data_IF_751428947619
#
_entry.id   IF_751428947619
#
_cell.length_a   1.000
_cell.length_b   1.000
_cell.length_c   1.000
_cell.angle_alpha   90.00
_cell.angle_beta   90.00
_cell.angle_gamma   90.00
#
_symmetry.space_group_name_H-M   'P 1'
#
loop_
_entity.id
_entity.type
_entity.pdbx_description
1 polymer ?
#
# COMPACT_ATOMS: atom_id res chain seq x y z
N UNK A 1 6.31 17.86 -13.17
CA UNK A 1 5.45 16.50 -12.87
C UNK A 1 4.27 17.14 -13.68
N UNK A 2 3.68 15.59 -14.69
CA UNK A 2 2.94 16.01 -15.77
C UNK A 2 1.57 15.46 -14.76
N UNK A 3 0.79 16.51 -15.10
CA UNK A 3 -0.90 16.21 -13.95
C UNK A 3 -1.27 14.96 -14.45
N UNK A 4 -1.61 14.02 -13.55
CA UNK A 4 -2.77 13.17 -14.19
C UNK A 4 -4.19 13.42 -14.07
N UNK A 5 -4.68 14.37 -14.62
CA UNK A 5 -5.63 14.94 -14.41
C UNK A 5 -6.69 14.29 -15.71
N UNK A 6 -7.53 13.51 -14.91
CA UNK A 6 -8.81 12.48 -15.48
C UNK A 6 -8.31 11.22 -14.97
N UNK A 7 -7.23 10.82 -14.34
CA UNK A 7 -7.03 9.91 -14.21
C UNK A 7 -7.78 8.98 -12.62
N UNK A 8 -7.95 7.83 -12.38
CA UNK A 8 -8.22 6.81 -11.49
C UNK A 8 -7.69 6.27 -10.48
N UNK A 9 -7.32 5.99 -9.40
CA UNK A 9 -6.89 5.38 -8.04
C UNK A 9 -7.71 5.20 -7.00
N UNK A 10 -7.08 3.71 -7.36
CA UNK A 10 -7.61 3.14 -5.88
C UNK A 10 -6.80 2.56 -4.63
N UNK A 11 -6.41 3.18 -3.73
CA UNK A 11 -5.65 2.87 -2.66
C UNK A 11 -6.62 2.20 -1.46
N UNK A 12 -5.81 0.98 -0.97
CA UNK A 12 -6.85 -0.04 -0.44
C UNK A 12 -5.87 0.36 1.20
N UNK A 13 -6.90 0.52 2.39
CA UNK A 13 -6.14 0.91 3.66
C UNK A 13 -6.33 2.08 3.72
N UNK A 14 -6.81 2.95 2.85
CA UNK A 14 -6.38 4.67 2.93
C UNK A 14 -7.53 5.14 3.54
N UNK A 15 -8.17 5.13 5.36
CA UNK A 15 -8.52 5.70 6.04
C UNK A 15 -7.53 6.45 6.80
N UNK A 16 -6.01 5.63 7.22
CA UNK A 16 -4.95 6.55 8.20
C UNK A 16 -3.88 6.21 7.03
N UNK A 17 -2.66 6.71 7.64
CA UNK A 17 -1.30 6.09 7.85
C UNK A 17 -0.47 6.49 6.66
N UNK A 18 -0.27 5.19 6.02
CA UNK A 18 0.98 5.44 4.47
C UNK A 18 -0.48 5.70 3.73
N UNK A 19 -1.77 5.11 3.85
CA UNK A 19 -2.32 4.89 2.68
C UNK A 19 -3.20 6.53 2.46
N UNK A 20 -3.57 6.28 3.88
CA UNK A 20 -3.88 8.12 3.86
C UNK A 20 -3.49 9.19 2.87
N UNK A 21 -2.01 9.00 3.17
CA UNK A 21 -0.92 9.64 2.73
C UNK A 21 -0.81 9.72 0.95
N UNK A 22 -0.88 8.76 0.71
CA UNK A 22 -0.75 8.38 -0.75
C UNK A 22 -2.13 8.46 -1.72
N UNK A 23 -3.32 8.30 -0.79
CA UNK A 23 -4.17 8.99 -1.31
C UNK A 23 -4.62 10.39 -1.61
N UNK A 24 -3.50 11.00 -0.79
CA UNK A 24 -3.62 12.54 -0.72
C UNK A 24 -2.89 13.14 -1.91
N UNK A 25 -1.63 12.33 -1.84
CA UNK A 25 -0.46 12.38 -2.56
C UNK A 25 -1.11 12.49 -4.00
N UNK A 26 -1.51 11.18 -4.67
CA UNK A 26 -1.98 11.12 -6.03
C UNK A 26 -3.66 12.23 -6.36
N UNK A 27 -4.50 12.35 -5.12
CA UNK A 27 -5.65 13.31 -5.04
C UNK A 27 -4.62 14.83 -5.55
N UNK A 28 -3.49 15.58 -5.17
CA UNK A 28 -2.85 16.67 -5.19
C UNK A 28 -2.01 16.42 -6.80
N UNK A 29 -2.26 15.29 -7.65
CA UNK A 29 -1.98 14.82 -9.03
C UNK A 29 -2.65 14.65 -10.00
N UNK A 30 -3.99 15.43 -9.35
CA UNK A 30 -5.36 15.44 -10.05
C UNK A 30 -6.02 14.32 -10.34
N UNK A 31 -5.73 13.16 -9.62
CA UNK A 31 -6.62 11.81 -9.61
C UNK A 31 -7.63 11.46 -9.32
N UNK A 32 -8.80 11.34 -9.54
CA UNK A 32 -10.02 11.01 -8.49
C UNK A 32 -9.40 9.68 -7.41
N UNK A 33 -9.83 9.47 -6.29
CA UNK A 33 -9.08 8.56 -5.37
C UNK A 33 -10.38 7.57 -4.99
N UNK A 34 -10.43 6.37 -5.18
CA UNK A 34 -11.10 5.45 -4.75
C UNK A 34 -10.34 5.15 -2.80
N UNK A 35 -11.11 5.84 -1.61
CA UNK A 35 -10.54 5.64 -0.35
C UNK A 35 -11.21 3.88 0.23
N UNK A 36 -10.57 3.04 0.24
CA UNK A 36 -10.65 1.78 0.63
C UNK A 36 -10.26 2.23 2.31
N UNK A 37 -11.65 1.14 3.16
CA UNK A 37 -11.59 1.23 4.67
C UNK A 37 -12.10 -0.14 4.40
N UNK A 38 -11.74 -0.82 5.84
CA UNK A 38 -12.55 -2.45 6.32
C UNK A 38 -13.58 -1.40 7.17
N UNK A 39 -12.82 -1.61 8.61
CA UNK A 39 -13.42 -0.79 9.49
C UNK A 39 -14.10 0.65 10.07
N UNK A 40 -12.90 1.46 9.53
CA UNK A 40 -12.66 2.94 9.58
C UNK A 40 -13.92 3.72 8.83
N UNK A 41 -14.59 3.74 8.71
CA UNK A 41 -15.50 4.49 7.39
C UNK A 41 -15.65 5.96 7.96
N UNK A 42 -15.62 6.40 9.25
CA UNK A 42 -15.81 7.90 9.54
C UNK A 42 -14.16 8.27 9.15
N UNK A 43 -12.89 7.80 9.68
CA UNK A 43 -11.96 8.27 8.72
C UNK A 43 -11.81 8.21 7.41
N UNK A 44 -12.29 7.40 6.60
CA UNK A 44 -12.16 7.01 5.25
C UNK A 44 -12.92 8.39 4.90
N UNK A 45 -13.79 8.24 5.33
CA UNK A 45 -14.93 9.52 4.94
C UNK A 45 -14.33 11.30 5.07
N UNK A 46 -13.33 10.94 6.11
CA UNK A 46 -12.57 12.51 6.91
C UNK A 46 -11.45 12.48 6.02
N UNK A 47 -10.82 11.53 5.04
CA UNK A 47 -10.11 11.46 4.06
C UNK A 47 -10.28 12.37 2.60
N UNK A 48 -11.80 11.84 2.21
CA UNK A 48 -12.42 12.22 1.10
C UNK A 48 -13.07 13.85 1.40
N UNK A 49 -13.10 14.21 2.69
CA UNK A 49 -13.47 15.39 2.53
C UNK A 49 -12.38 16.37 2.63
N UNK A 50 -10.96 15.48 3.01
CA UNK A 50 -10.11 16.70 2.94
C UNK A 50 -9.94 16.93 1.72
N UNK A 51 -9.63 15.92 0.55
CA UNK A 51 -9.24 15.83 -0.35
C UNK A 51 -10.24 16.90 -1.30
N UNK A 52 -11.38 16.87 -1.26
CA UNK A 52 -12.23 17.54 -1.46
C UNK A 52 -12.48 18.86 -1.57
N UNK A 53 -12.18 19.53 0.05
CA UNK A 53 -11.83 20.86 0.10
C UNK A 53 -10.78 21.38 -0.36
N UNK A 54 -9.15 20.43 -1.21
CA UNK A 54 -8.18 20.82 -1.34
C UNK A 54 -8.70 20.94 -3.34
N UNK A 55 -9.49 20.73 -3.51
CA UNK A 55 -10.37 20.59 -5.24
C UNK A 55 -9.88 19.20 -5.58
N UNK A 56 -9.85 18.37 -4.80
CA UNK A 56 -9.65 17.28 -5.58
C UNK A 56 -10.78 16.57 -5.55
N UNK A 57 -10.54 14.89 -6.18
CA UNK A 57 -12.22 13.97 -6.07
C UNK A 57 -11.83 12.80 -5.42
N UNK A 58 -12.51 12.38 -4.51
CA UNK A 58 -12.66 11.05 -3.85
C UNK A 58 -14.28 10.58 -3.69
N UNK A 59 -14.17 8.92 -3.35
CA UNK A 59 -15.30 8.70 -2.73
C UNK A 59 -14.44 7.37 -1.83
N UNK A 60 -15.64 7.02 -1.11
CA UNK A 60 -15.59 5.61 -0.56
C UNK A 60 -15.24 3.94 -1.11
N UNK A 61 -15.25 3.05 -0.61
CA UNK A 61 -14.96 1.64 -0.97
C UNK A 61 -14.93 0.90 0.15
N UNK A 62 -15.40 0.03 0.62
CA UNK A 62 -15.17 -0.95 1.68
C UNK A 62 -15.45 -2.42 1.32
N UNK A 63 -14.25 -3.32 1.75
CA UNK A 63 -13.79 -4.51 2.09
C UNK A 63 -13.76 -5.04 2.77
N UNK A 64 -13.86 -6.33 3.61
CA UNK A 64 -12.95 -6.63 4.91
C UNK A 64 -12.08 -8.01 4.19
N UNK A 65 -10.84 -7.57 3.62
CA UNK A 65 -10.06 -9.02 3.25
C UNK A 65 -9.42 -9.86 4.14
N UNK A 66 -9.88 -9.80 5.23
CA UNK A 66 -10.03 -11.58 6.12
C UNK A 66 -10.61 -12.37 5.60
N UNK A 67 -12.33 -11.73 4.50
CA UNK A 67 -12.85 -12.43 4.13
C UNK A 67 -12.68 -13.09 2.56
N UNK A 68 -12.86 -14.51 2.27
CA UNK A 68 -12.41 -14.90 1.29
C UNK A 68 -12.65 -14.06 -0.29
N UNK A 69 -13.76 -13.18 0.14
CA UNK A 69 -14.31 -12.77 -1.21
C UNK A 69 -14.37 -11.23 -1.31
N UNK A 70 -13.68 -10.81 -0.12
CA UNK A 70 -13.33 -9.33 -0.15
C UNK A 70 -12.54 -8.82 -1.26
N UNK A 71 -11.80 -9.05 -1.78
CA UNK A 71 -11.02 -8.37 -2.85
C UNK A 71 -12.13 -8.67 -4.36
N UNK A 72 -12.98 -9.68 -3.98
CA UNK A 72 -14.18 -9.46 -5.64
C UNK A 72 -15.39 -8.47 -5.06
N UNK A 73 -15.85 -8.35 -3.75
CA UNK A 73 -16.48 -7.41 -3.31
C UNK A 73 -16.12 -6.51 -4.15
N UNK A 74 -14.49 -6.11 -3.22
CA UNK A 74 -14.23 -4.72 -3.46
C UNK A 74 -14.20 -3.96 -5.22
N UNK A 75 -13.32 -5.29 -5.95
CA UNK A 75 -12.92 -5.18 -7.17
C UNK A 75 -14.31 -4.83 -8.13
N UNK A 76 -15.96 -5.59 -7.80
CA UNK A 76 -16.80 -5.17 -7.91
C UNK A 76 -17.42 -3.56 -8.08
N UNK A 77 -17.13 -3.20 -6.82
CA UNK A 77 -17.80 -1.53 -6.53
C UNK A 77 -16.44 -0.86 -7.52
N UNK A 78 -15.47 -0.99 -7.25
CA UNK A 78 -14.21 -0.46 -7.54
C UNK A 78 -14.46 0.17 -9.53
N UNK A 79 -15.22 -1.58 -10.34
CA UNK A 79 -16.17 -0.84 -11.83
C UNK A 79 -16.67 -0.29 -11.35
N UNK A 80 -17.98 -0.97 -10.85
CA UNK A 80 -19.42 -0.38 -10.82
C UNK A 80 -18.80 1.65 -10.84
N UNK A 81 -18.22 2.16 -9.95
CA UNK A 81 -17.75 3.33 -9.97
C UNK A 81 -16.99 4.08 -11.25
N UNK A 82 -15.60 3.47 -11.92
CA UNK A 82 -14.42 3.38 -12.83
C UNK A 82 -15.04 3.38 -14.02
N UNK A 83 -15.57 2.59 -14.62
CA UNK A 83 -15.97 1.93 -15.34
C UNK A 83 -15.13 0.89 -16.18
N UNK A 84 -14.58 1.75 -17.46
CA UNK A 84 -13.84 0.44 -17.85
C UNK A 84 -12.10 0.77 -17.83
N UNK A 85 -11.87 1.50 -16.59
CA UNK A 85 -10.51 2.32 -16.74
C UNK A 85 -9.67 2.59 -15.23
N UNK A 86 -8.92 1.51 -14.60
CA UNK A 86 -8.13 1.86 -13.32
C UNK A 86 -6.62 2.37 -13.40
N UNK A 87 -6.32 3.94 -13.34
CA UNK A 87 -4.93 4.15 -14.00
C UNK A 87 -3.64 3.80 -12.72
N UNK A 88 -4.55 3.55 -11.26
CA UNK A 88 -3.45 3.82 -10.44
C UNK A 88 -4.17 2.70 -9.61
N UNK A 89 -3.45 1.19 -9.04
CA UNK A 89 -4.06 0.79 -7.84
C UNK A 89 -2.87 0.69 -6.80
N UNK A 90 -3.12 0.95 -5.78
CA UNK A 90 -1.49 1.09 -4.83
C UNK A 90 -2.76 -0.08 -3.77
N UNK A 91 -2.18 -1.66 -3.40
CA UNK A 91 -2.32 -2.34 -2.71
C UNK A 91 -1.28 -2.00 -1.68
N UNK A 92 -2.14 -1.23 -0.45
CA UNK A 92 -1.52 -0.95 1.32
C UNK A 92 -1.75 -1.63 1.83
N UNK A 93 -3.47 -1.93 2.04
CA UNK A 93 -4.36 -2.41 3.58
C UNK A 93 -3.00 -3.75 3.64
N UNK A 94 -3.00 -3.80 4.87
CA UNK A 94 -2.05 -4.56 5.38
C UNK A 94 -2.48 -4.81 7.08
N UNK A 95 -2.42 -5.74 7.54
CA UNK A 95 -1.84 -6.37 9.18
C UNK A 95 -0.91 -6.42 9.59
N UNK A 96 -0.45 -6.44 11.50
CA UNK A 96 0.61 -6.95 11.71
C UNK A 96 0.54 -7.53 12.87
N UNK A 97 1.26 -8.85 13.25
CA UNK A 97 0.68 -9.52 14.39
C UNK A 97 2.28 -9.92 14.82
N UNK A 98 2.81 -8.71 16.30
CA UNK A 98 3.82 -9.38 16.93
C UNK A 98 3.82 -10.57 17.91
N UNK A 99 4.91 -11.62 17.57
CA UNK A 99 4.65 -12.94 18.11
C UNK A 99 5.96 -13.60 17.83
N UNK A 100 6.64 -14.44 18.79
CA UNK A 100 7.67 -15.16 18.84
C UNK A 100 6.97 -16.44 18.04
N UNK A 101 7.87 -17.49 17.21
CA UNK A 101 8.03 -18.58 16.79
C UNK A 101 6.75 -19.79 17.27
N UNK A 102 6.97 -19.53 18.52
CA UNK A 102 6.42 -20.33 19.79
C UNK A 102 4.94 -19.98 20.08
N UNK A 103 4.79 -18.82 19.94
CA UNK A 103 3.54 -17.87 20.54
C UNK A 103 2.47 -18.06 18.86
N UNK A 104 3.08 -17.87 17.91
CA UNK A 104 2.19 -17.60 16.61
C UNK A 104 1.53 -18.54 16.07
N UNK A 105 0.04 -18.73 16.43
CA UNK A 105 -1.10 -19.41 16.25
C UNK A 105 -1.57 -19.30 14.61
N UNK A 106 -1.68 -21.00 14.13
CA UNK A 106 -2.28 -21.05 13.04
C UNK A 106 -3.36 -19.68 12.26
N UNK A 107 -4.06 -19.11 12.94
CA UNK A 107 -5.37 -18.30 12.93
C UNK A 107 -4.74 -17.26 12.76
N UNK A 108 -3.68 -16.48 13.67
CA UNK A 108 -2.62 -15.38 13.26
C UNK A 108 -1.90 -15.59 11.96
N UNK A 109 -1.70 -16.52 11.78
CA UNK A 109 -0.73 -16.67 10.66
C UNK A 109 -1.52 -17.04 9.14
N UNK A 110 -2.80 -17.58 9.28
CA UNK A 110 -3.52 -17.79 8.13
C UNK A 110 -4.33 -16.14 7.90
N UNK A 111 -4.46 -15.18 9.24
CA UNK A 111 -4.70 -13.78 9.13
C UNK A 111 -4.29 -13.12 8.16
N UNK A 112 -2.91 -13.20 8.61
CA UNK A 112 -2.23 -11.89 8.10
C UNK A 112 -1.26 -12.42 6.52
N UNK A 113 -1.83 -13.66 5.92
CA UNK A 113 -1.08 -14.13 4.53
C UNK A 113 -3.02 -13.83 3.78
N UNK A 114 -4.25 -14.28 4.46
CA UNK A 114 -5.37 -13.77 4.21
C UNK A 114 -5.55 -12.16 3.48
N UNK A 115 -4.70 -11.48 4.46
CA UNK A 115 -4.84 -9.77 4.34
C UNK A 115 -3.79 -9.21 3.31
N UNK A 116 -2.58 -9.78 3.95
CA UNK A 116 -1.74 -9.25 3.36
C UNK A 116 -1.38 -9.67 1.76
N UNK A 117 -1.49 -11.08 1.40
CA UNK A 117 -1.15 -11.59 0.37
C UNK A 117 -2.16 -11.86 -0.28
N UNK A 118 -3.10 -12.79 -0.26
CA UNK A 118 -4.32 -13.19 -0.68
C UNK A 118 -5.16 -12.58 -1.43
N UNK A 119 -5.43 -11.32 -0.65
CA UNK A 119 -6.22 -9.90 -0.90
C UNK A 119 -6.05 -8.93 -2.21
N UNK A 120 -4.20 -8.70 -2.06
CA UNK A 120 -3.90 -7.74 -3.02
C UNK A 120 -3.74 -9.18 -4.45
N UNK A 121 -3.22 -10.09 -4.48
CA UNK A 121 -3.17 -11.11 -5.28
C UNK A 121 -4.10 -11.11 -6.35
N UNK A 122 -5.88 -11.00 -5.88
CA UNK A 122 -6.99 -11.80 -6.35
C UNK A 122 -7.52 -10.08 -6.46
N UNK A 123 -6.95 -9.62 -5.92
CA UNK A 123 -7.50 -7.95 -6.55
C UNK A 123 -6.90 -7.38 -7.46
N UNK A 124 -5.48 -7.69 -7.75
CA UNK A 124 -4.92 -6.99 -9.27
C UNK A 124 -5.37 -8.02 -9.85
N UNK A 125 -5.77 -9.20 -9.94
CA UNK A 125 -6.35 -10.74 -10.98
C UNK A 125 -8.10 -9.92 -11.34
N UNK A 126 -9.10 -9.68 -10.04
CA UNK A 126 -10.03 -8.86 -10.60
C UNK A 126 -10.31 -7.62 -11.00
N UNK A 127 -9.08 -6.95 -11.20
CA UNK A 127 -9.39 -5.49 -11.63
C UNK A 127 -8.02 -5.46 -13.67
N UNK A 128 -7.44 -6.65 -13.57
CA UNK A 128 -7.12 -6.70 -14.74
C UNK A 128 -8.11 -6.30 -15.79
N UNK A 129 -9.47 -6.87 -16.25
CA UNK A 129 -10.19 -6.35 -16.97
C UNK A 129 -9.94 -4.59 -17.79
N UNK A 130 -9.56 -3.36 -16.68
CA UNK A 130 -10.02 -2.40 -16.54
C UNK A 130 -8.56 -2.18 -16.21
N UNK A 131 -7.43 -2.76 -16.04
CA UNK A 131 -5.72 -2.27 -15.65
C UNK A 131 -5.57 -2.40 -17.87
N UNK A 132 -4.66 -1.39 -18.23
CA UNK A 132 -4.14 -1.16 -19.70
C UNK A 132 -2.99 -0.56 -19.43
N UNK A 133 -2.67 -0.11 -21.23
CA UNK A 133 -1.45 0.86 -21.33
C UNK A 133 -1.27 2.11 -20.51
N UNK A 134 -0.36 2.00 -19.35
CA UNK A 134 -0.06 3.34 -18.97
C UNK A 134 -0.52 3.39 -17.24
N UNK A 135 -1.15 1.86 -16.75
CA UNK A 135 -1.66 1.58 -15.71
C UNK A 135 -0.55 1.43 -14.79
N UNK A 136 -0.23 1.73 -13.34
CA UNK A 136 0.55 1.56 -12.74
C UNK A 136 0.19 1.05 -11.49
N UNK A 137 0.11 -0.48 -10.69
CA UNK A 137 0.50 -0.93 -9.27
C UNK A 137 1.25 -0.62 -8.48
N UNK A 138 0.97 0.10 -7.19
CA UNK A 138 2.26 -0.08 -6.47
C UNK A 138 1.41 -0.94 -5.36
N UNK A 139 2.35 -2.12 -4.92
CA UNK A 139 2.19 -2.91 -3.81
C UNK A 139 2.71 -2.05 -2.22
N UNK A 140 2.59 -2.40 -1.10
CA UNK A 140 3.54 -2.13 0.12
C UNK A 140 3.46 -3.02 0.65
N UNK A 141 4.98 -3.26 0.55
CA UNK A 141 5.59 -4.11 1.10
C UNK A 141 6.54 -3.63 2.90
N UNK A 142 7.69 -4.12 2.97
CA UNK A 142 8.30 -3.49 4.21
C UNK A 142 9.74 -4.11 4.59
N UNK A 143 10.53 -2.82 5.10
CA UNK A 143 12.04 -3.36 5.58
C UNK A 143 11.78 -4.49 5.90
N UNK A 144 10.99 -5.13 6.83
CA UNK A 144 11.00 -6.82 7.59
C UNK A 144 10.89 -7.66 6.21
N UNK A 145 11.08 -7.52 5.28
CA UNK A 145 11.04 -8.47 3.78
C UNK A 145 12.30 -8.73 3.86
N UNK A 146 13.80 -8.17 4.11
CA UNK A 146 14.65 -8.02 3.70
C UNK A 146 15.61 -8.01 4.85
N UNK A 147 15.36 -7.71 6.32
CA UNK A 147 15.75 -7.81 7.26
C UNK A 147 15.18 -8.05 8.42
N UNK A 148 15.75 -8.98 9.61
CA UNK A 148 15.23 -9.20 10.60
C UNK A 148 14.36 -8.34 11.71
N UNK A 149 13.20 -8.06 11.96
CA UNK A 149 13.01 -7.06 12.77
C UNK A 149 12.20 -7.40 13.50
N UNK A 150 12.36 -7.72 15.45
CA UNK A 150 11.26 -8.36 16.40
C UNK A 150 11.37 -9.53 16.51
N UNK A 151 9.96 -9.44 16.54
CA UNK A 151 9.12 -10.60 16.54
C UNK A 151 7.76 -10.60 15.35
N UNK A 152 8.47 -10.69 14.12
CA UNK A 152 7.77 -10.26 13.45
C UNK A 152 7.50 -11.49 12.22
N UNK A 153 8.07 -12.36 12.66
CA UNK A 153 8.46 -13.58 11.33
C UNK A 153 7.18 -13.85 10.31
N UNK A 154 5.87 -14.02 10.94
CA UNK A 154 5.08 -14.61 10.19
C UNK A 154 4.72 -13.41 8.92
N UNK A 155 4.77 -12.33 9.69
CA UNK A 155 4.89 -11.01 8.73
C UNK A 155 5.48 -10.09 7.99
N UNK A 156 6.53 -10.50 8.12
CA UNK A 156 7.99 -10.47 7.29
C UNK A 156 7.27 -11.78 6.45
N UNK A 157 7.00 -12.94 6.55
CA UNK A 157 6.79 -13.60 5.27
C UNK A 157 6.16 -13.15 4.55
N UNK A 158 5.15 -12.43 4.83
CA UNK A 158 3.81 -12.24 3.75
C UNK A 158 4.52 -10.77 3.30
N UNK A 159 5.15 -10.25 3.85
CA UNK A 159 5.98 -9.25 2.97
C UNK A 159 7.37 -9.52 2.14
N UNK A 160 7.62 -10.71 2.31
CA UNK A 160 8.98 -11.12 1.61
C UNK A 160 7.85 -11.86 0.20
N UNK A 161 6.82 -12.15 0.66
CA UNK A 161 5.70 -12.98 -0.88
C UNK A 161 5.37 -11.45 -1.53
N UNK A 162 5.04 -10.62 -1.20
CA UNK A 162 4.43 -9.30 -1.62
C UNK A 162 6.01 -8.85 -2.58
N UNK A 163 7.34 -8.85 -2.29
CA UNK A 163 8.21 -8.39 -3.11
C UNK A 163 8.64 -9.55 -4.37
N UNK A 164 8.52 -10.75 -3.58
CA UNK A 164 8.30 -11.67 -5.20
C UNK A 164 6.90 -11.68 -6.10
N UNK A 165 5.84 -11.12 -5.45
CA UNK A 165 4.85 -10.62 -6.34
C UNK A 165 4.82 -9.87 -7.18
N UNK A 166 5.52 -8.64 -7.22
CA UNK A 166 6.11 -7.65 -7.85
C UNK A 166 6.79 -8.30 -9.02
N UNK A 167 7.59 -8.90 -9.09
CA UNK A 167 8.51 -9.71 -9.99
C UNK A 167 7.61 -10.12 -11.39
N UNK A 168 6.95 -11.06 -10.46
CA UNK A 168 5.97 -11.86 -11.57
C UNK A 168 4.99 -11.34 -12.01
N UNK A 169 4.30 -10.02 -11.46
CA UNK A 169 3.29 -9.42 -12.01
C UNK A 169 3.57 -8.44 -12.74
N UNK A 170 5.01 -8.30 -12.78
CA UNK A 170 5.72 -6.91 -13.48
C UNK A 170 6.01 -7.49 -14.83
N UNK A 171 6.16 -9.21 -14.69
CA UNK A 171 6.67 -9.16 -16.05
C UNK A 171 5.52 -10.07 -16.48
N UNK A 172 4.67 -10.51 -16.09
CA UNK A 172 2.91 -11.12 -16.86
C UNK A 172 2.33 -9.60 -17.63
N UNK A 173 2.28 -8.18 -17.06
CA UNK A 173 1.64 -7.58 -17.02
C UNK A 173 2.53 -6.47 -18.26
N UNK A 174 3.75 -6.41 -18.49
CA UNK A 174 4.48 -5.49 -19.06
C UNK A 174 4.01 -5.42 -20.70
N UNK A 175 3.29 -6.22 -21.00
CA UNK A 175 3.10 -6.50 -22.42
C UNK A 175 1.78 -5.60 -22.73
N UNK A 176 1.06 -5.92 -21.50
CA UNK A 176 0.13 -4.95 -21.87
C UNK A 176 0.32 -3.28 -21.22
N UNK A 177 1.60 -3.43 -20.87
CA UNK A 177 1.89 -1.81 -20.54
C UNK A 177 1.25 -1.46 -19.11
N UNK A 178 1.27 -2.09 -18.10
CA UNK A 178 1.23 -2.18 -16.56
C UNK A 178 1.96 -2.41 -16.30
N UNK A 179 2.68 -1.45 -15.29
CA UNK A 179 3.92 -1.24 -14.45
C UNK A 179 3.44 -1.85 -13.00
N UNK A 180 4.42 -2.67 -12.49
CA UNK A 180 3.80 -2.92 -11.33
C UNK A 180 5.23 -2.94 -10.03
N UNK A 181 5.40 -1.93 -9.18
CA UNK A 181 6.66 -1.98 -8.25
C UNK A 181 6.03 -2.16 -6.92
N UNK A 182 6.57 -1.98 -6.02
CA UNK A 182 6.87 -1.94 -4.78
C UNK A 182 7.31 -0.74 -3.55
N UNK A 183 6.69 -0.30 -2.72
CA UNK A 183 7.64 0.36 -1.86
C UNK A 183 7.81 -0.82 -0.24
N UNK A 184 8.59 -0.53 0.25
CA UNK A 184 9.44 -1.40 1.59
C UNK A 184 9.65 0.03 2.07
N UNK A 185 8.53 0.56 2.88
CA UNK A 185 8.87 1.11 4.35
C UNK A 185 9.47 0.88 5.64
N UNK A 186 10.50 1.75 5.99
CA UNK A 186 11.16 1.45 7.19
C UNK A 186 9.72 1.63 8.37
N UNK A 187 10.19 1.77 9.47
CA UNK A 187 9.79 2.16 10.67
C UNK A 187 9.32 3.70 10.43
N UNK A 188 7.97 3.77 10.34
CA UNK A 188 6.65 4.83 10.14
C UNK A 188 5.87 5.35 10.90
N UNK A 189 5.88 6.57 11.25
CA UNK A 189 4.89 7.22 12.23
C UNK A 189 3.51 6.55 12.21
N UNK A 190 3.12 5.55 12.56
CA UNK A 190 1.57 5.28 12.51
C UNK A 190 1.36 4.53 13.39
N UNK A 191 -0.15 3.89 12.96
CA UNK A 191 -0.41 2.96 14.31
C UNK A 191 0.30 1.53 14.64
N UNK A 192 0.05 1.40 12.92
CA UNK A 192 0.79 -0.07 12.76
C UNK A 192 2.44 -0.17 13.17
N UNK A 193 2.97 0.91 13.35
CA UNK A 193 4.25 1.06 14.23
C UNK A 193 4.05 1.68 15.52
N UNK A 194 3.58 0.77 16.32
CA UNK A 194 2.69 1.95 17.74
C UNK A 194 3.92 1.64 18.64
N UNK A 195 4.95 0.64 18.74
CA UNK A 195 6.27 0.94 19.20
C UNK A 195 7.27 1.81 19.38
N UNK A 196 7.51 2.71 18.10
CA UNK A 196 7.89 3.98 17.55
C UNK A 196 7.29 5.07 18.66
N UNK A 197 5.81 4.91 19.66
CA UNK A 197 5.52 5.78 20.21
C UNK A 197 6.26 6.16 21.74
N UNK A 198 7.12 4.98 21.83
CA UNK A 198 7.60 4.28 23.08
C UNK A 198 8.93 5.58 23.12
N UNK A 199 9.73 5.83 23.80
CA UNK A 199 11.16 6.54 23.61
C UNK A 199 11.86 5.22 23.84
N UNK A 200 11.82 4.37 24.21
CA UNK A 200 12.83 3.09 23.84
C UNK A 200 12.55 2.88 21.87
N UNK A 201 11.24 2.71 22.08
CA UNK A 201 10.99 1.85 20.53
C UNK A 201 12.08 3.02 19.51
N UNK A 202 11.37 4.18 20.04
CA UNK A 202 12.14 5.79 19.32
C UNK A 202 13.49 5.57 18.94
N UNK A 203 14.14 5.28 20.18
CA UNK A 203 15.83 5.20 20.04
C UNK A 203 15.94 4.24 19.54
N UNK A 204 15.44 3.03 19.57
CA UNK A 204 16.00 2.12 18.99
C UNK A 204 15.91 2.25 17.50
N UNK A 205 14.85 2.57 16.76
CA UNK A 205 14.41 3.06 15.93
C UNK A 205 15.59 4.21 15.10
N UNK A 206 15.89 4.97 15.99
CA UNK A 206 17.17 5.93 15.68
C UNK A 206 18.61 5.18 15.82
N UNK A 207 18.96 4.49 16.62
CA UNK A 207 19.96 3.98 16.75
C UNK A 207 20.51 3.12 15.58
N UNK A 208 19.10 2.57 14.15
CA UNK A 208 19.32 1.44 13.52
C UNK A 208 19.18 2.97 12.40
N UNK A 209 19.19 3.64 12.13
CA UNK A 209 18.79 4.45 10.80
C UNK A 209 19.69 5.88 10.39
N UNK A 210 19.59 5.73 9.15
CA UNK A 210 21.05 6.70 8.95
C UNK A 210 20.70 8.02 9.00
N UNK A 211 18.78 8.55 8.48
CA UNK A 211 18.61 9.70 8.95
C UNK A 211 17.82 9.65 9.95
N UNK A 212 18.21 10.00 11.16
CA UNK A 212 18.03 10.48 12.94
C UNK A 212 16.50 11.07 13.09
N UNK A 213 15.36 10.86 12.49
CA UNK A 213 14.38 10.90 12.16
C UNK A 213 13.23 9.66 12.22
N UNK A 214 12.42 9.36 12.72
CA UNK A 214 11.05 8.61 12.32
C UNK A 214 10.33 9.08 11.02
N UNK A 215 10.56 8.20 10.28
CA UNK A 215 9.59 8.20 8.58
C UNK A 215 8.37 8.47 8.99
N UNK A 216 7.69 9.57 8.32
CA UNK A 216 6.43 10.09 8.29
C UNK A 216 5.51 9.88 7.12
N UNK A 217 4.16 9.64 7.11
CA UNK A 217 3.33 8.60 6.16
C UNK A 217 3.53 8.97 5.02
N UNK A 218 3.79 10.69 4.85
CA UNK A 218 4.21 11.53 3.49
C UNK A 218 5.26 10.77 3.14
N UNK A 219 6.41 10.36 3.74
CA UNK A 219 7.87 10.11 3.36
C UNK A 219 7.33 9.12 2.47
N UNK A 220 6.37 8.45 2.12
CA UNK A 220 6.19 7.18 1.72
C UNK A 220 5.11 7.39 0.44
N UNK A 221 3.87 8.68 0.98
CA UNK A 221 3.25 8.75 0.28
C UNK A 221 3.54 9.51 -1.14
N UNK A 222 4.38 10.31 -1.12
CA UNK A 222 5.20 10.75 -2.39
C UNK A 222 5.87 10.26 -2.89
N UNK A 223 6.88 8.78 -2.52
CA UNK A 223 6.86 8.28 -3.61
C UNK A 223 6.25 6.82 -3.59
N UNK A 224 5.33 6.61 -3.39
CA UNK A 224 3.99 6.25 -4.22
C UNK A 224 3.63 6.67 -5.04
N UNK A 225 3.30 8.08 -4.90
CA UNK A 225 2.98 8.93 -5.98
C UNK A 225 3.56 9.41 -7.00
N UNK A 226 5.37 8.82 -6.94
CA UNK A 226 5.91 9.29 -8.02
C UNK A 226 6.14 8.02 -8.88
N UNK A 227 6.14 6.69 -8.27
CA UNK A 227 6.25 5.32 -8.83
C UNK A 227 4.82 5.08 -9.71
N UNK A 228 3.32 6.07 -9.20
CA UNK A 228 2.14 6.08 -10.03
C UNK A 228 2.43 6.89 -11.14
N UNK A 229 3.59 8.13 -11.50
CA UNK A 229 3.68 8.97 -12.17
C UNK A 229 4.17 8.42 -13.84
N UNK A 230 4.24 9.19 -14.34
CA UNK A 230 4.99 9.14 -15.92
C UNK A 230 6.37 9.44 -15.32
N UNK A 231 7.02 9.92 -14.74
CA UNK A 231 8.23 10.10 -14.24
C UNK A 231 8.95 8.78 -13.78
N UNK A 232 8.02 7.53 -13.81
CA UNK A 232 8.79 6.49 -13.59
C UNK A 232 8.34 5.47 -14.29
N UNK A 233 8.11 5.72 -15.61
CA UNK A 233 7.63 4.78 -16.59
C UNK A 233 9.14 3.64 -16.98
N UNK A 234 10.08 3.88 -17.06
CA UNK A 234 11.09 3.26 -16.97
C UNK A 234 11.22 2.04 -15.70
N UNK A 235 10.33 2.27 -14.40
CA UNK A 235 10.74 1.41 -13.57
C UNK A 235 9.57 0.57 -13.72
N UNK A 236 10.20 -0.83 -13.31
CA UNK A 236 9.00 -2.00 -13.32
C UNK A 236 9.73 -3.46 -12.74
N UNK A 237 8.76 -3.62 -12.01
CA UNK A 237 9.14 -4.69 -11.54
C UNK A 237 9.80 -4.81 -10.00
N UNK A 238 10.18 -3.78 -9.43
CA UNK A 238 11.28 -2.64 -8.11
C UNK A 238 10.73 -2.96 -7.06
N UNK A 239 11.05 -2.83 -6.21
CA UNK A 239 11.20 -2.62 -4.49
C UNK A 239 11.97 -1.45 -4.24
N UNK A 240 11.02 -0.29 -3.91
CA UNK A 240 11.81 0.92 -3.71
C UNK A 240 12.07 0.85 -2.16
N UNK A 241 13.49 0.89 -1.28
CA UNK A 241 13.04 1.32 0.20
C UNK A 241 12.68 2.78 0.34
N UNK A 242 12.12 2.91 1.49
CA UNK A 242 11.47 4.22 2.36
C UNK A 242 11.87 4.06 3.47
N UNK A 243 13.02 4.11 3.74
CA UNK A 243 13.19 3.27 5.42
C UNK A 243 14.36 4.40 6.17
N UNK A 244 14.57 5.48 5.35
CA UNK A 244 15.62 6.47 5.98
C UNK A 244 17.16 5.79 5.91
N UNK A 245 17.40 4.88 5.47
CA UNK A 245 18.63 3.99 5.51
C UNK A 245 18.77 3.25 6.48
N UNK A 246 17.78 2.36 7.48
CA UNK A 246 17.75 1.77 8.53
C UNK A 246 18.15 0.48 7.94
N UNK A 247 19.23 -0.02 8.72
CA UNK A 247 19.77 -1.33 9.05
C UNK A 247 20.62 -1.57 7.36
N UNK A 248 21.33 -0.10 7.06
CA UNK A 248 22.34 -0.51 6.00
C UNK A 248 23.76 -1.66 6.51
#
# INVERSE_FOLDING_TARGET
>A
MSSPSGKTALVTGASRGIGRASAIALARMGAQVLVHYSTGEGEARAVVAEISKAGGRADTVSADFSAPDGAHKLAKQVRAIVGDRLDVLVANAGISKSATIEETTVEDFDRLFAVNVRAPFFLVQQLLPILGKGSSIVLVSSLAANAAVGTLAAYAATKGAIATLVKHFASDLGERGVRVNAVAPGAIATDLSSFTKTDAGRDFTLSVQALKRLGQPDDVGDVVAFLASNEARWINGDTVRVDGGSKL
#
